data_IF_333418444813
#
_entry.id   IF_333418444813
#
_cell.length_a   1.000
_cell.length_b   1.000
_cell.length_c   1.000
_cell.angle_alpha   90.00
_cell.angle_beta   90.00
_cell.angle_gamma   90.00
#
_symmetry.space_group_name_H-M   'P 1'
#
loop_
_entity.id
_entity.type
_entity.pdbx_description
1 polymer ?
#
# COMPACT_ATOMS: atom_id res chain seq x y z
N UNK A 1 -68.11 -11.48 -28.05
CA UNK A 1 -68.05 -10.82 -26.74
C UNK A 1 -66.32 -11.73 -26.00
N UNK A 2 -65.38 -10.47 -25.87
CA UNK A 2 -64.25 -10.94 -25.61
C UNK A 2 -64.00 -10.32 -24.28
N UNK A 3 -64.07 -11.21 -23.12
CA UNK A 3 -63.34 -11.09 -21.54
C UNK A 3 -62.71 -10.43 -21.49
N UNK A 4 -63.01 -9.68 -20.39
CA UNK A 4 -61.16 -8.74 -20.29
C UNK A 4 -60.61 -8.97 -18.71
N UNK A 5 -59.83 -9.95 -19.14
CA UNK A 5 -59.02 -10.28 -18.20
C UNK A 5 -58.22 -8.57 -17.56
N UNK A 6 -58.60 -8.68 -16.18
CA UNK A 6 -58.18 -7.22 -15.38
C UNK A 6 -56.80 -7.68 -15.03
N UNK A 7 -55.72 -7.35 -15.16
CA UNK A 7 -54.52 -7.78 -14.28
C UNK A 7 -54.37 -6.74 -12.92
N UNK A 8 -54.40 -7.11 -11.90
CA UNK A 8 -54.29 -6.45 -10.73
C UNK A 8 -52.57 -6.15 -10.54
N UNK A 9 -52.31 -4.70 -10.29
CA UNK A 9 -50.67 -4.43 -9.64
C UNK A 9 -50.04 -4.97 -8.71
N UNK A 10 -49.32 -6.30 -8.93
CA UNK A 10 -48.45 -6.66 -8.00
C UNK A 10 -47.19 -5.51 -8.21
N UNK A 11 -47.14 -4.93 -7.28
CA UNK A 11 -46.53 -3.74 -6.32
C UNK A 11 -46.38 -3.31 -5.56
N UNK A 12 -46.16 -4.33 -4.41
CA UNK A 12 -45.91 -3.93 -2.70
C UNK A 12 -44.66 -5.22 -2.42
N UNK A 13 -43.65 -4.98 -2.84
CA UNK A 13 -42.72 -5.28 -1.47
C UNK A 13 -41.38 -5.51 -2.08
N UNK A 14 -40.89 -3.95 -2.50
CA UNK A 14 -39.03 -3.91 -2.76
C UNK A 14 -39.17 -2.86 -1.97
N UNK A 15 -39.51 -2.09 -0.74
CA UNK A 15 -39.40 -1.08 0.25
C UNK A 15 -39.10 -1.50 1.17
N UNK A 16 -38.31 -2.09 2.16
CA UNK A 16 -38.11 -2.49 3.38
C UNK A 16 -37.00 -3.14 3.57
N UNK A 17 -35.56 -3.00 3.64
CA UNK A 17 -34.24 -3.21 4.25
C UNK A 17 -33.08 -2.62 3.78
N UNK A 18 -33.51 -1.43 3.24
CA UNK A 18 -32.34 -0.39 3.07
C UNK A 18 -31.93 -0.02 4.81
N UNK A 19 -31.31 -1.21 6.04
CA UNK A 19 -30.68 -0.50 6.92
C UNK A 19 -29.67 0.64 6.33
N UNK A 20 -29.49 1.66 6.54
CA UNK A 20 -28.72 3.11 6.97
C UNK A 20 -27.69 2.29 7.71
N UNK A 21 -27.05 1.28 7.35
CA UNK A 21 -25.64 1.72 7.72
C UNK A 21 -25.04 2.50 8.48
N UNK A 22 -25.20 2.93 9.95
CA UNK A 22 -24.87 4.04 10.44
C UNK A 22 -22.66 3.61 9.91
N UNK A 23 -22.69 4.53 9.22
CA UNK A 23 -21.52 5.37 8.70
C UNK A 23 -20.56 5.59 10.13
N UNK A 24 -19.99 4.28 10.99
CA UNK A 24 -18.93 5.44 11.68
C UNK A 24 -17.80 6.36 11.10
N UNK A 25 -17.69 7.65 11.15
CA UNK A 25 -16.87 8.22 11.03
C UNK A 25 -15.87 7.51 10.20
N UNK A 26 -15.66 7.53 8.76
CA UNK A 26 -14.51 7.38 8.36
C UNK A 26 -13.54 7.60 8.84
N UNK A 27 -12.20 6.29 9.31
CA UNK A 27 -11.29 6.65 10.31
C UNK A 27 -10.59 7.23 9.28
N UNK A 28 -9.56 7.99 9.71
CA UNK A 28 -8.62 8.72 9.05
C UNK A 28 -7.77 7.82 8.13
N UNK A 29 -7.14 8.21 7.01
CA UNK A 29 -6.53 7.26 6.24
C UNK A 29 -5.35 8.25 6.05
N UNK A 30 -3.67 7.47 6.46
CA UNK A 30 -2.56 8.02 6.28
C UNK A 30 -1.67 7.14 5.99
N UNK A 31 -0.83 8.12 4.71
CA UNK A 31 0.16 7.20 3.85
C UNK A 31 1.38 7.67 4.67
N UNK A 32 2.33 7.28 5.27
CA UNK A 32 3.93 7.40 5.29
C UNK A 32 4.99 7.08 4.54
N UNK A 33 5.80 8.04 4.19
CA UNK A 33 7.24 7.59 3.78
C UNK A 33 8.07 7.27 4.30
N UNK A 34 8.82 5.99 4.24
CA UNK A 34 9.88 5.76 5.23
C UNK A 34 11.04 5.92 3.77
N UNK A 35 12.48 6.57 4.11
CA UNK A 35 13.41 6.13 3.42
C UNK A 35 13.57 5.03 3.14
N UNK A 36 14.97 4.52 2.11
CA UNK A 36 16.06 3.03 2.49
C UNK A 36 16.49 3.26 3.48
N UNK A 37 17.09 4.38 3.50
CA UNK A 37 18.26 4.63 4.43
C UNK A 37 17.93 4.11 6.08
N UNK A 38 16.93 4.29 6.42
CA UNK A 38 16.61 4.30 7.90
C UNK A 38 16.23 2.37 8.24
N UNK A 39 16.41 1.88 6.90
CA UNK A 39 16.12 0.18 6.99
C UNK A 39 17.70 0.18 7.09
N UNK A 40 18.54 0.13 6.90
CA UNK A 40 19.98 -0.42 6.41
C UNK A 40 20.74 0.40 8.21
N UNK A 41 19.95 1.23 9.45
CA UNK A 41 20.48 1.55 10.02
C UNK A 41 22.37 2.30 9.40
N UNK A 42 22.40 3.35 8.89
CA UNK A 42 23.49 3.47 8.28
C UNK A 42 24.13 2.66 7.69
N UNK A 43 23.85 1.48 7.43
CA UNK A 43 24.96 0.58 6.30
C UNK A 43 23.90 -0.29 5.30
N UNK A 44 24.67 -0.81 4.42
CA UNK A 44 24.09 -1.31 3.40
C UNK A 44 23.44 -2.89 3.86
N UNK A 45 22.22 -2.68 3.34
CA UNK A 45 20.91 -3.82 3.52
C UNK A 45 20.10 -3.57 4.47
N UNK A 46 19.59 -4.61 5.64
CA UNK A 46 18.25 -4.26 6.29
C UNK A 46 18.84 -4.69 7.59
N UNK A 47 18.74 -3.73 8.56
CA UNK A 47 18.96 -3.55 10.10
C UNK A 47 17.85 -4.58 10.57
N UNK A 48 17.55 -5.42 11.21
CA UNK A 48 16.71 -5.97 11.64
C UNK A 48 15.84 -5.60 12.79
N UNK A 49 16.86 -4.75 13.73
CA UNK A 49 16.72 -4.49 14.79
C UNK A 49 15.63 -2.91 14.90
N UNK A 50 16.10 -2.28 13.38
CA UNK A 50 15.82 -0.64 13.40
C UNK A 50 14.19 -1.09 12.48
N UNK A 51 14.56 -1.80 11.74
CA UNK A 51 12.77 -2.34 11.14
C UNK A 51 12.21 -2.99 12.16
N UNK A 52 12.57 -3.71 13.13
CA UNK A 52 11.08 -4.46 14.28
C UNK A 52 10.96 -3.00 14.85
N UNK A 53 11.85 -2.02 15.35
CA UNK A 53 11.38 -0.70 16.19
C UNK A 53 10.37 0.13 15.55
N UNK A 54 10.69 0.57 14.03
CA UNK A 54 9.56 0.67 13.06
C UNK A 54 8.80 0.28 13.05
N UNK A 55 8.43 -1.43 12.67
CA UNK A 55 7.58 -2.10 12.85
C UNK A 55 6.20 -2.10 14.04
N UNK A 56 7.18 -2.05 15.17
CA UNK A 56 6.33 -1.92 16.51
C UNK A 56 5.32 -0.57 16.85
N UNK A 57 5.96 0.69 15.92
CA UNK A 57 5.84 2.07 16.11
C UNK A 57 4.36 2.15 15.08
N UNK A 58 4.36 1.56 14.19
CA UNK A 58 3.25 1.61 12.98
C UNK A 58 2.02 0.59 13.60
N UNK A 59 2.81 -0.35 14.23
CA UNK A 59 1.68 -1.34 15.18
C UNK A 59 0.85 -0.43 16.25
N UNK A 60 1.80 0.09 16.84
CA UNK A 60 0.34 1.03 18.09
C UNK A 60 -0.24 1.83 17.39
N UNK A 61 -0.53 2.35 16.44
CA UNK A 61 -1.43 2.93 15.22
C UNK A 61 -2.81 2.53 14.88
N UNK A 62 -2.43 1.24 14.40
CA UNK A 62 -3.36 0.04 13.91
C UNK A 62 -4.56 0.18 14.42
N UNK A 63 -6.10 0.09 14.04
CA UNK A 63 -7.26 0.43 14.54
C UNK A 63 -7.27 1.93 15.00
N UNK A 64 -6.53 2.56 14.68
CA UNK A 64 -6.77 4.37 15.42
C UNK A 64 -7.10 4.91 13.57
N UNK A 65 -6.04 4.95 12.86
CA UNK A 65 -5.88 5.35 11.40
C UNK A 65 -6.07 4.17 10.39
N UNK A 66 -6.27 4.37 9.23
CA UNK A 66 -5.63 3.08 8.40
C UNK A 66 -4.79 3.96 7.48
N UNK A 67 -3.59 2.65 7.62
CA UNK A 67 -2.31 3.12 7.47
C UNK A 67 -1.74 1.94 6.65
N UNK A 68 -0.93 3.15 5.08
CA UNK A 68 -0.46 2.57 4.25
C UNK A 68 0.87 3.33 4.25
N UNK A 69 1.96 2.95 3.74
CA UNK A 69 3.37 2.96 3.63
C UNK A 69 4.19 2.51 2.12
N UNK A 70 4.83 3.95 1.90
CA UNK A 70 5.65 3.89 0.80
C UNK A 70 7.17 3.69 1.04
N UNK A 71 7.89 2.99 0.93
CA UNK A 71 9.13 2.65 1.54
C UNK A 71 10.50 2.92 0.09
N UNK A 72 11.14 3.69 0.65
CA UNK A 72 12.53 3.88 -0.31
C UNK A 72 13.60 2.24 -0.41
N UNK A 73 14.30 2.71 -1.42
CA UNK A 73 15.32 1.28 -1.59
C UNK A 73 16.92 2.20 -1.66
N UNK A 74 17.36 2.87 -0.71
CA UNK A 74 18.29 3.47 -0.91
C UNK A 74 19.23 3.39 0.26
N UNK A 75 19.23 2.47 0.92
CA UNK A 75 19.97 1.09 1.58
C UNK A 75 20.72 0.57 0.65
N UNK A 76 20.32 -0.04 -0.56
CA UNK A 76 20.65 -0.92 -1.29
C UNK A 76 21.16 -0.30 -2.23
N UNK A 77 20.65 0.49 -3.47
CA UNK A 77 20.61 1.51 -4.03
C UNK A 77 20.44 2.46 -4.16
N UNK A 78 21.59 3.58 -4.61
CA UNK A 78 20.66 4.90 -5.21
C UNK A 78 21.07 4.77 -6.65
N UNK A 79 19.86 5.02 -7.61
CA UNK A 79 20.21 4.80 -8.76
C UNK A 79 20.60 5.96 -9.60
N UNK A 80 21.44 7.36 -8.94
CA UNK A 80 21.88 8.35 -9.23
C UNK A 80 23.11 8.40 -9.28
N UNK A 81 23.53 7.54 -7.82
CA UNK A 81 24.90 7.21 -7.85
C UNK A 81 25.25 5.79 -9.02
N UNK A 82 25.24 5.35 -8.87
CA UNK A 82 24.87 4.06 -9.69
C UNK A 82 25.26 4.73 -11.30
N UNK A 83 24.48 5.33 -12.10
CA UNK A 83 24.58 6.06 -13.20
C UNK A 83 25.54 7.06 -13.17
N UNK A 84 26.58 7.44 -12.36
CA UNK A 84 27.43 8.64 -11.99
C UNK A 84 28.91 7.84 -12.38
N UNK A 85 28.42 5.95 -12.07
CA UNK A 85 29.67 5.28 -12.26
C UNK A 85 29.38 4.19 -13.24
N UNK A 86 28.82 5.10 -14.44
CA UNK A 86 28.27 4.39 -15.58
C UNK A 86 27.57 3.70 -16.01
N UNK A 87 26.71 3.32 -14.90
CA UNK A 87 25.40 2.00 -15.23
C UNK A 87 24.06 3.17 -15.97
N UNK A 88 23.87 2.59 -16.76
CA UNK A 88 22.60 2.99 -17.54
C UNK A 88 21.25 3.28 -16.44
N UNK A 89 20.77 4.52 -16.22
CA UNK A 89 20.24 5.23 -15.50
C UNK A 89 18.54 4.40 -15.26
N UNK A 90 18.13 4.21 -16.07
CA UNK A 90 16.48 3.33 -15.96
C UNK A 90 16.90 1.87 -15.53
N UNK A 91 18.14 1.18 -15.46
CA UNK A 91 18.66 0.14 -15.50
C UNK A 91 19.01 -0.09 -13.70
N UNK A 92 19.76 1.13 -13.55
CA UNK A 92 20.34 1.64 -11.98
C UNK A 92 18.28 1.90 -11.26
N UNK A 93 17.53 3.18 -11.77
CA UNK A 93 16.11 3.04 -11.15
C UNK A 93 15.52 1.39 -10.47
N UNK A 94 15.37 0.57 -11.76
CA UNK A 94 14.88 -0.63 -11.59
C UNK A 94 15.64 -1.12 -10.51
N UNK A 95 16.88 -1.11 -10.40
CA UNK A 95 17.51 -1.92 -9.17
C UNK A 95 16.70 -1.01 -8.17
N UNK A 96 16.77 -0.19 -7.62
CA UNK A 96 16.32 0.64 -6.59
C UNK A 96 15.41 0.24 -5.99
N UNK A 97 14.42 -0.20 -7.52
CA UNK A 97 12.71 -0.64 -7.15
C UNK A 97 12.68 -1.78 -6.41
N UNK A 98 13.91 -2.59 -7.10
CA UNK A 98 13.78 -4.12 -6.33
C UNK A 98 14.15 -3.70 -5.15
N UNK A 99 15.45 -2.77 -4.50
CA UNK A 99 15.56 -2.67 -3.13
C UNK A 99 14.30 -2.21 -2.32
N UNK A 100 13.71 -1.60 -3.03
CA UNK A 100 12.13 -1.30 -1.99
C UNK A 100 11.23 -2.30 -1.97
N UNK A 101 11.36 -3.15 -2.59
CA UNK A 101 10.40 -4.89 -2.51
C UNK A 101 11.26 -5.44 -1.31
N UNK A 102 12.50 -5.25 -1.10
CA UNK A 102 13.10 -6.23 -0.41
C UNK A 102 13.09 -5.38 0.93
N UNK A 103 12.94 -4.30 0.98
CA UNK A 103 12.25 -3.41 2.72
C UNK A 103 11.11 -3.61 2.76
N UNK A 104 9.85 -3.57 1.77
CA UNK A 104 8.47 -3.92 1.90
C UNK A 104 8.44 -5.36 3.03
N UNK A 105 9.06 -6.33 2.30
CA UNK A 105 9.17 -7.87 2.80
C UNK A 105 9.74 -7.76 4.08
N UNK A 106 10.93 -7.34 4.66
CA UNK A 106 11.36 -6.86 5.59
C UNK A 106 10.07 -6.44 6.71
N UNK A 107 9.76 -5.39 6.14
CA UNK A 107 8.99 -4.56 7.15
C UNK A 107 7.57 -5.57 7.30
N UNK A 108 6.79 -5.99 6.45
CA UNK A 108 5.81 -7.00 6.57
C UNK A 108 6.03 -8.52 7.23
N UNK A 109 7.35 -8.82 7.81
CA UNK A 109 7.49 -9.60 8.18
C UNK A 109 7.63 -9.13 9.76
N UNK A 110 8.36 -7.94 10.10
CA UNK A 110 7.99 -7.78 11.55
C UNK A 110 6.71 -6.96 11.88
N UNK A 111 6.10 -6.53 11.11
CA UNK A 111 4.49 -6.10 11.30
C UNK A 111 3.84 -6.98 11.66
N UNK A 112 3.78 -8.46 11.06
CA UNK A 112 2.54 -9.62 11.17
C UNK A 112 3.20 -10.20 12.69
N UNK A 113 4.70 -10.23 12.69
CA UNK A 113 5.18 -10.90 14.68
C UNK A 113 4.90 -9.75 15.29
N UNK A 114 4.37 -7.95 14.81
CA UNK A 114 3.35 -7.68 16.03
C UNK A 114 1.92 -7.06 16.22
N UNK A 115 1.47 -8.66 15.37
CA UNK A 115 0.36 -9.60 15.29
C UNK A 115 -0.50 -8.80 14.06
N UNK A 116 -0.22 -7.58 13.43
CA UNK A 116 -0.59 -6.47 12.61
C UNK A 116 -0.64 -7.39 11.07
N UNK A 117 -2.45 -7.49 10.34
CA UNK A 117 -2.20 -7.77 8.87
C UNK A 117 -1.39 -6.86 8.31
N UNK A 118 -1.09 -7.42 7.20
CA UNK A 118 -0.41 -6.70 6.20
C UNK A 118 -0.27 -7.22 4.76
N UNK A 119 0.08 -6.51 3.65
CA UNK A 119 -0.26 -6.45 2.39
C UNK A 119 0.75 -5.89 1.60
N UNK A 120 1.91 -6.14 1.00
CA UNK A 120 2.91 -5.82 0.05
C UNK A 120 2.14 -5.72 -1.42
N UNK A 121 1.80 -4.50 -1.73
CA UNK A 121 1.91 -4.44 -2.90
C UNK A 121 2.55 -3.65 -3.94
N UNK A 122 3.14 -4.11 -5.49
CA UNK A 122 3.80 -3.84 -6.21
C UNK A 122 3.07 -2.95 -7.48
N UNK A 123 4.48 -2.27 -7.71
CA UNK A 123 4.08 -1.29 -9.49
C UNK A 123 4.47 -2.19 -10.56
N UNK A 124 5.75 -3.24 -10.16
CA UNK A 124 6.32 -3.90 -11.04
C UNK A 124 5.07 -5.49 -10.32
N UNK A 125 5.03 -5.84 -12.00
CA UNK A 125 4.13 -7.42 -11.61
C UNK A 125 5.65 -8.61 -10.80
N UNK A 126 4.94 -8.96 -9.72
CA UNK A 126 5.72 -10.31 -9.02
C UNK A 126 4.88 -10.84 -7.88
N UNK A 127 3.97 -12.06 -8.94
CA UNK A 127 2.49 -11.86 -8.12
C UNK A 127 3.37 -13.17 -7.24
N UNK A 128 4.83 -13.95 -7.50
CA UNK A 128 4.85 -15.16 -6.23
C UNK A 128 5.55 -14.23 -4.95
N UNK A 129 5.67 -12.81 -4.79
CA UNK A 129 6.39 -12.11 -3.78
C UNK A 129 5.62 -11.02 -3.30
N UNK A 130 4.90 -10.38 -4.10
CA UNK A 130 3.59 -9.26 -3.70
C UNK A 130 2.41 -9.07 -4.92
N UNK A 131 1.58 -8.97 -4.00
CA UNK A 131 0.37 -8.47 -5.03
C UNK A 131 0.83 -7.31 -5.73
N UNK A 132 -0.14 -7.32 -7.00
CA UNK A 132 0.30 -6.29 -7.99
C UNK A 132 -1.19 -5.37 -7.43
N UNK A 133 -0.12 -3.80 -7.63
CA UNK A 133 -0.89 -2.60 -7.14
C UNK A 133 -1.96 -2.50 -7.99
N UNK A 134 -3.40 -2.05 -7.22
CA UNK A 134 -4.49 -1.66 -7.39
C UNK A 134 -5.18 -1.19 -6.44
N UNK A 135 -5.61 0.29 -6.76
CA UNK A 135 -5.69 1.44 -5.89
C UNK A 135 -6.89 1.23 -5.12
N UNK A 136 -7.81 0.25 -5.42
CA UNK A 136 -9.12 -0.20 -4.92
C UNK A 136 -8.81 -1.47 -4.19
N UNK A 137 -8.26 -1.72 -4.18
CA UNK A 137 -7.69 -3.35 -3.69
C UNK A 137 -6.57 -2.35 -1.88
N UNK A 138 -5.60 -2.10 -2.45
CA UNK A 138 -5.63 -1.19 -1.59
C UNK A 138 -6.37 -0.36 -0.39
N UNK A 139 -7.34 0.13 -0.54
CA UNK A 139 -8.41 0.95 -0.06
C UNK A 139 -8.94 -0.33 0.74
N UNK A 140 -9.58 -1.34 -0.01
CA UNK A 140 -10.26 -2.40 0.74
C UNK A 140 -9.36 -3.40 1.48
N UNK A 141 -7.93 -3.41 1.48
CA UNK A 141 -7.31 -3.54 2.43
C UNK A 141 -7.26 -3.12 4.00
N UNK A 142 -6.78 -1.69 3.79
CA UNK A 142 -6.94 -0.35 4.80
C UNK A 142 -8.39 0.19 5.45
N UNK A 143 -9.38 -0.60 4.91
CA UNK A 143 -10.82 -0.85 5.52
C UNK A 143 -10.84 -1.67 6.09
N UNK A 144 -10.16 -3.04 6.20
CA UNK A 144 -10.13 -4.36 7.02
C UNK A 144 -8.77 -4.04 7.93
N UNK A 145 -8.34 -3.12 7.98
CA UNK A 145 -7.06 -3.19 9.61
C UNK A 145 -6.48 -3.62 9.03
N UNK A 146 -5.74 -3.78 7.65
CA UNK A 146 -4.23 -4.21 7.09
C UNK A 146 -3.49 -3.01 6.80
N UNK A 147 -2.02 -3.11 7.35
CA UNK A 147 -1.21 -2.24 6.65
C UNK A 147 -0.88 -2.46 5.27
N UNK A 148 -1.28 -1.52 4.67
CA UNK A 148 -0.26 -1.46 2.94
C UNK A 148 1.07 -1.14 2.74
N UNK A 149 1.43 -1.84 2.47
CA UNK A 149 3.03 -1.39 1.99
C UNK A 149 3.26 -1.29 0.33
N UNK A 150 3.45 -0.24 0.03
CA UNK A 150 3.68 0.49 -1.46
C UNK A 150 5.25 0.00 -1.70
N UNK A 151 5.61 -1.11 -2.71
CA UNK A 151 6.61 -1.57 -2.91
C UNK A 151 7.45 -1.29 -4.51
N UNK A 152 8.51 -0.70 -5.16
CA UNK A 152 8.79 -0.86 -6.89
C UNK A 152 8.34 0.60 -7.09
N UNK A 153 8.07 1.77 -6.14
CA UNK A 153 7.65 2.90 -6.90
C UNK A 153 6.79 3.17 -7.69
N UNK A 154 7.22 4.05 -8.59
CA UNK A 154 5.76 4.20 -9.31
C UNK A 154 5.91 3.13 -10.67
N UNK A 155 7.11 1.66 -10.82
CA UNK A 155 7.23 1.25 -11.60
C UNK A 155 7.73 1.40 -12.85
N UNK A 156 8.09 2.52 -12.62
CA UNK A 156 8.53 3.47 -13.66
C UNK A 156 9.98 4.48 -13.33
N UNK A 157 11.16 4.17 -14.06
CA UNK A 157 12.57 4.97 -13.88
C UNK A 157 12.22 6.45 -13.97
N UNK A 158 13.12 6.72 -13.48
CA UNK A 158 13.03 8.63 -13.11
C UNK A 158 11.66 9.17 -12.37
N UNK A 159 11.57 8.22 -11.28
CA UNK A 159 10.38 9.14 -10.19
C UNK A 159 11.20 8.85 -9.27
N UNK A 160 10.95 9.42 -7.98
CA UNK A 160 11.52 10.13 -7.07
C UNK A 160 10.58 9.30 -5.41
N UNK A 161 10.51 8.69 -4.53
CA UNK A 161 10.27 7.88 -3.75
C UNK A 161 8.72 8.92 -3.09
N UNK A 162 9.54 10.21 -2.64
CA UNK A 162 8.64 11.35 -2.39
C UNK A 162 7.49 12.05 -3.43
N UNK A 163 7.62 11.46 -4.82
CA UNK A 163 6.91 11.71 -6.32
C UNK A 163 5.70 10.41 -5.62
N UNK A 164 6.33 9.47 -5.95
CA UNK A 164 5.31 8.39 -5.71
C UNK A 164 4.76 8.42 -4.34
N UNK A 165 4.78 8.56 -3.12
CA UNK A 165 4.34 8.82 -2.21
C UNK A 165 3.32 9.39 -2.05
N UNK A 166 3.47 11.18 -3.07
CA UNK A 166 2.31 11.75 -3.26
C UNK A 166 1.09 11.40 -3.82
N UNK A 167 1.40 10.79 -4.98
CA UNK A 167 1.65 10.05 -5.94
C UNK A 167 0.02 8.85 -4.96
N UNK A 168 0.50 7.89 -4.26
CA UNK A 168 -0.30 7.04 -3.57
C UNK A 168 -0.92 7.47 -2.71
N UNK A 169 -0.97 8.39 -2.12
CA UNK A 169 -1.79 9.30 -1.00
C UNK A 169 -3.19 9.79 -1.95
N UNK A 170 -2.71 10.02 -3.17
CA UNK A 170 -4.33 10.82 -3.96
C UNK A 170 -5.09 10.00 -4.35
N UNK A 171 -3.86 8.57 -5.02
CA UNK A 171 -5.20 7.35 -5.36
C UNK A 171 -5.64 7.10 -4.28
N UNK A 172 -5.20 6.56 -3.27
CA UNK A 172 -5.98 6.16 -2.05
C UNK A 172 -6.28 6.95 -1.12
N UNK A 173 -6.90 8.01 -1.16
CA UNK A 173 -7.43 9.15 -0.49
C UNK A 173 -6.68 9.13 0.82
N UNK A 174 -5.20 9.31 1.04
CA UNK A 174 -4.88 9.54 2.33
C UNK A 174 -4.28 10.91 2.33
N UNK A 175 -4.13 11.29 3.74
CA UNK A 175 -3.69 12.56 3.95
C UNK A 175 -2.35 12.63 4.52
#
# INVERSE_FOLDING_TARGET
MPSIIESEPQDEALGADRQVRRTEPARRRVLLKLSGEVFGGGSVGVDTSVVREIAEQIAATVGRVETSVVVGGGNFFRGAELSQAGMDRSRADYMGMLGTVMNCLALQDFLEQCGVDTRVQSAIKMEQVAETYIPRRAIRHMEKDRVVIFGAGAGLPYFSTDTVAAQRALEVHAS
#
